data_IF_992429926500
#
_entry.id   IF_992429926500
#
_cell.length_a   1.000
_cell.length_b   1.000
_cell.length_c   1.000
_cell.angle_alpha   90.00
_cell.angle_beta   90.00
_cell.angle_gamma   90.00
#
_symmetry.space_group_name_H-M   'P 1'
#
loop_
_entity.id
_entity.type
_entity.pdbx_description
1 polymer ?
#
# COMPACT_ATOMS: atom_id res chain seq x y z
N UNK A 1 -5.95 2.65 48.20
CA UNK A 1 -6.77 3.00 46.63
C UNK A 1 -6.23 1.99 46.09
N UNK A 2 -6.53 1.43 45.47
CA UNK A 2 -6.08 -0.03 44.23
C UNK A 2 -5.80 1.19 43.38
N UNK A 3 -4.50 1.21 42.97
CA UNK A 3 -4.23 1.60 41.45
C UNK A 3 -5.19 0.99 40.55
N UNK A 4 -6.06 2.24 39.73
CA UNK A 4 -6.61 1.96 38.67
C UNK A 4 -5.58 1.26 37.62
N UNK A 5 -5.89 -0.25 37.24
CA UNK A 5 -4.78 -0.40 36.33
C UNK A 5 -4.84 0.30 35.08
N UNK A 6 -3.93 0.67 34.42
CA UNK A 6 -3.97 2.08 33.33
C UNK A 6 -4.16 1.21 32.36
N UNK A 7 -4.98 1.21 31.23
CA UNK A 7 -4.66 0.70 29.93
C UNK A 7 -3.47 0.94 29.43
N UNK A 8 -3.52 -0.43 28.78
CA UNK A 8 -2.05 -0.54 28.32
C UNK A 8 -2.50 -0.43 26.46
N UNK A 9 -1.92 0.27 25.75
CA UNK A 9 -1.27 0.47 24.11
C UNK A 9 -0.20 0.04 24.05
N UNK A 10 -0.08 -1.08 23.27
CA UNK A 10 1.56 -1.51 22.71
C UNK A 10 1.70 -1.21 21.39
N UNK A 11 2.84 -0.29 20.96
CA UNK A 11 2.98 -0.16 19.61
C UNK A 11 4.30 -1.23 19.46
N UNK A 12 3.75 -2.57 18.50
CA UNK A 12 5.29 -3.13 18.00
C UNK A 12 6.26 -3.38 17.23
N UNK A 13 5.25 -1.74 16.28
CA UNK A 13 7.02 -1.52 15.55
C UNK A 13 7.14 0.07 15.41
N UNK A 14 8.47 -0.18 15.10
CA UNK A 14 9.48 1.08 15.22
C UNK A 14 9.21 2.02 13.73
N UNK A 15 9.64 3.11 13.88
CA UNK A 15 9.57 4.04 12.29
C UNK A 15 8.71 5.33 12.13
N UNK A 16 8.28 5.60 13.71
CA UNK A 16 8.01 7.63 13.82
C UNK A 16 8.94 7.69 14.41
N UNK A 17 9.55 9.07 14.44
CA UNK A 17 10.24 10.18 15.24
C UNK A 17 9.72 10.15 16.17
N UNK A 18 8.46 10.12 16.85
CA UNK A 18 8.10 10.15 18.04
C UNK A 18 6.27 9.43 18.03
N UNK A 19 6.18 9.06 19.84
CA UNK A 19 4.63 8.73 19.67
C UNK A 19 3.88 9.68 20.30
N UNK A 20 4.07 11.01 20.59
CA UNK A 20 3.48 11.73 21.32
C UNK A 20 1.91 12.11 20.91
N UNK A 21 1.76 11.58 19.57
CA UNK A 21 0.39 11.64 18.40
C UNK A 21 -0.47 10.75 19.47
N UNK A 22 -0.12 9.80 19.97
CA UNK A 22 -0.36 9.02 20.36
C UNK A 22 -0.72 8.63 21.68
N UNK A 23 0.28 9.21 22.42
CA UNK A 23 -0.09 9.94 23.72
C UNK A 23 -0.87 11.05 24.42
N UNK A 24 -0.79 11.98 23.38
CA UNK A 24 -1.54 12.92 23.57
C UNK A 24 -3.40 12.34 23.13
N UNK A 25 -3.16 12.15 22.35
CA UNK A 25 -4.88 11.29 22.48
C UNK A 25 -5.73 10.36 23.04
N UNK A 26 -4.34 9.69 23.62
CA UNK A 26 -5.22 8.83 24.33
C UNK A 26 -5.13 9.04 25.85
N UNK A 27 -4.07 10.02 26.11
CA UNK A 27 -4.26 10.77 28.05
C UNK A 27 -5.35 11.16 28.57
N UNK A 28 -6.49 11.26 28.05
CA UNK A 28 -7.83 11.34 28.84
C UNK A 28 -8.54 10.18 28.77
N UNK A 29 -7.93 9.35 28.47
CA UNK A 29 -8.08 7.29 28.48
C UNK A 29 -7.59 6.92 30.38
N UNK A 30 -6.51 7.57 30.68
CA UNK A 30 -5.79 6.96 31.61
C UNK A 30 -5.10 5.53 30.86
N UNK A 31 -4.31 5.77 29.69
CA UNK A 31 -3.48 4.93 28.75
C UNK A 31 -1.87 5.11 28.80
N UNK A 32 -1.27 3.91 28.66
CA UNK A 32 -0.18 4.01 28.61
C UNK A 32 0.34 3.43 27.28
N UNK A 33 0.62 4.32 26.48
CA UNK A 33 1.47 4.02 25.28
C UNK A 33 3.11 3.32 25.34
N UNK A 34 2.85 1.97 25.02
CA UNK A 34 4.37 1.23 24.96
C UNK A 34 5.25 1.16 24.11
N UNK A 35 5.92 1.93 23.79
CA UNK A 35 6.39 1.67 22.13
C UNK A 35 7.83 0.32 22.40
N UNK A 36 7.53 -1.01 21.91
CA UNK A 36 8.16 -1.99 22.20
C UNK A 36 8.48 -2.92 20.57
N UNK A 37 9.04 -2.34 19.97
CA UNK A 37 10.00 -2.60 18.56
C UNK A 37 10.12 -4.15 18.11
N UNK A 38 8.93 -4.94 17.93
CA UNK A 38 9.54 -6.45 18.18
C UNK A 38 9.76 -7.08 16.57
N UNK A 39 10.54 -6.51 15.85
CA UNK A 39 10.76 -6.41 14.63
C UNK A 39 10.49 -7.71 14.04
N UNK A 40 8.87 -8.37 14.18
CA UNK A 40 8.43 -8.94 13.56
C UNK A 40 8.77 -10.78 14.44
N UNK A 41 9.52 -10.08 15.22
CA UNK A 41 9.88 -11.79 15.90
C UNK A 41 8.48 -12.22 17.01
N UNK A 42 8.64 -13.24 16.80
CA UNK A 42 6.96 -14.50 17.50
C UNK A 42 6.52 -14.30 19.05
N UNK A 43 8.17 -14.44 19.36
CA UNK A 43 8.18 -14.05 20.72
C UNK A 43 8.31 -13.26 21.30
N UNK A 44 8.52 -11.91 20.75
CA UNK A 44 8.39 -11.04 21.43
C UNK A 44 7.41 -10.21 21.37
N UNK A 45 6.62 -10.45 19.80
CA UNK A 45 5.50 -10.07 19.90
C UNK A 45 4.28 -10.81 20.32
N UNK A 46 4.52 -11.73 21.36
CA UNK A 46 3.52 -12.66 21.84
C UNK A 46 3.55 -11.59 23.31
N UNK A 47 5.00 -11.78 23.90
CA UNK A 47 5.08 -10.96 24.94
C UNK A 47 4.91 -9.88 25.26
N UNK A 48 4.96 -8.69 24.46
CA UNK A 48 4.87 -7.70 24.56
C UNK A 48 3.05 -7.12 24.44
N UNK A 49 2.59 -8.04 23.46
CA UNK A 49 1.02 -7.50 22.97
C UNK A 49 0.15 -8.81 24.49
N UNK A 50 0.51 -9.66 24.97
CA UNK A 50 0.33 -10.70 25.88
C UNK A 50 -0.65 -9.80 27.07
N UNK A 51 -0.56 -8.62 27.40
CA UNK A 51 -1.05 -8.10 28.36
C UNK A 51 -1.73 -6.46 27.73
N UNK A 52 -1.46 -6.48 26.83
CA UNK A 52 -1.87 -5.23 25.85
C UNK A 52 -3.57 -4.90 25.89
N UNK A 53 -4.62 -4.11 26.22
CA UNK A 53 -5.87 -3.39 26.18
C UNK A 53 -5.93 -3.18 24.33
N UNK A 54 -5.16 -2.32 23.54
CA UNK A 54 -4.96 -2.30 22.20
C UNK A 54 -3.35 -2.48 21.99
N UNK A 55 -3.74 -2.86 20.43
CA UNK A 55 -2.08 -3.57 19.87
C UNK A 55 -2.05 -2.28 18.76
N UNK A 56 -1.01 -1.34 18.44
CA UNK A 56 -1.22 -0.41 17.16
C UNK A 56 -0.05 -1.20 16.35
N UNK A 57 -0.09 -1.33 15.34
CA UNK A 57 1.00 -2.37 13.93
C UNK A 57 1.25 -1.61 12.88
N UNK A 58 2.11 -1.66 12.40
CA UNK A 58 2.50 -1.34 10.95
C UNK A 58 3.14 -2.40 10.31
N UNK A 59 3.89 -3.34 10.22
CA UNK A 59 4.20 -4.01 9.44
C UNK A 59 4.51 -5.62 9.64
N UNK A 60 4.58 -5.92 11.57
CA UNK A 60 4.80 -7.36 12.15
C UNK A 60 3.40 -7.68 11.69
N UNK A 61 3.47 -8.75 11.64
CA UNK A 61 2.75 -10.22 11.98
C UNK A 61 2.13 -10.64 12.67
N UNK A 62 0.66 -10.49 12.66
CA UNK A 62 -0.07 -10.32 14.40
C UNK A 62 -0.71 -11.78 13.66
N UNK A 63 -0.24 -13.12 13.30
CA UNK A 63 -0.42 -14.35 13.30
C UNK A 63 -2.04 -14.71 14.49
N UNK A 64 -2.42 -15.89 14.43
CA UNK A 64 -3.44 -16.47 15.11
C UNK A 64 -3.08 -17.16 16.90
N UNK A 65 -1.63 -17.50 16.79
CA UNK A 65 -0.86 -17.66 17.85
C UNK A 65 -0.71 -16.40 18.79
N UNK A 66 -0.23 -15.50 18.06
CA UNK A 66 -0.12 -14.08 18.49
C UNK A 66 -1.46 -13.71 19.48
N UNK A 67 -2.15 -13.24 18.54
CA UNK A 67 -3.78 -13.48 19.08
C UNK A 67 -3.97 -14.07 20.14
N UNK A 68 -3.72 -15.49 20.03
CA UNK A 68 -4.31 -16.78 21.26
C UNK A 68 -3.74 -15.89 22.34
N UNK A 69 -2.44 -15.55 22.31
CA UNK A 69 -1.68 -14.82 23.48
C UNK A 69 -2.50 -13.95 24.29
N UNK A 70 -3.12 -12.87 23.57
CA UNK A 70 -3.75 -11.53 24.07
C UNK A 70 -4.81 -11.98 24.87
N UNK A 71 -4.24 -11.83 26.23
CA UNK A 71 -5.59 -12.06 27.36
C UNK A 71 -6.38 -10.78 27.67
N UNK A 72 -6.28 -9.22 27.05
CA UNK A 72 -6.88 -8.35 27.56
C UNK A 72 -7.37 -7.26 26.49
N UNK A 73 -6.47 -8.03 25.31
CA UNK A 73 -6.71 -7.12 23.94
C UNK A 73 -7.92 -6.82 23.38
N UNK A 74 -8.56 -5.49 23.22
CA UNK A 74 -9.63 -5.03 22.29
C UNK A 74 -9.73 -4.64 21.46
N UNK A 75 -8.97 -4.28 20.69
CA UNK A 75 -8.58 -3.97 18.93
C UNK A 75 -7.07 -4.33 19.08
N UNK A 76 -6.91 -4.56 17.37
CA UNK A 76 -5.91 -4.28 16.58
C UNK A 76 -5.83 -2.76 15.51
N UNK A 77 -4.68 -2.05 15.32
CA UNK A 77 -5.17 -1.25 14.53
C UNK A 77 -3.75 -1.31 14.02
N UNK A 78 -4.13 -1.73 12.58
CA UNK A 78 -3.08 -1.25 11.87
C UNK A 78 -3.10 0.27 11.32
N UNK A 79 -1.51 0.68 11.27
CA UNK A 79 -1.06 2.15 10.78
C UNK A 79 -1.25 1.70 9.27
N UNK A 80 -2.09 2.03 8.39
CA UNK A 80 -2.07 1.97 6.80
C UNK A 80 -3.70 1.59 7.04
N UNK A 81 -3.39 1.37 5.60
CA UNK A 81 -4.93 0.76 4.88
C UNK A 81 -5.08 -0.89 4.76
N UNK A 82 -4.06 -1.42 3.90
CA UNK A 82 -4.10 -2.43 4.26
C UNK A 82 -3.82 -3.13 5.17
N UNK A 83 -4.22 -4.48 5.67
CA UNK A 83 -4.52 -5.55 7.03
C UNK A 83 -4.27 -6.76 6.34
N UNK A 84 -3.31 -7.32 5.17
CA UNK A 84 -2.71 -8.39 5.35
C UNK A 84 -1.73 -9.53 6.28
N UNK A 85 -1.47 -8.32 7.32
CA UNK A 85 -0.41 -8.87 8.35
C UNK A 85 -1.55 -9.38 9.34
N UNK A 86 -2.53 -9.44 9.45
CA UNK A 86 -3.40 -9.59 11.01
C UNK A 86 -4.00 -10.73 10.60
N UNK A 87 -4.43 -11.87 11.20
CA UNK A 87 -5.19 -12.49 10.83
C UNK A 87 -6.26 -12.21 11.27
N UNK A 88 -7.43 -12.07 11.06
CA UNK A 88 -8.65 -11.34 10.81
C UNK A 88 -9.73 -12.17 11.67
N UNK A 89 -9.71 -13.23 11.36
CA UNK A 89 -10.24 -14.75 11.25
C UNK A 89 -10.07 -14.62 12.91
N UNK A 90 -9.02 -15.42 12.85
CA UNK A 90 -8.66 -15.89 14.49
C UNK A 90 -8.74 -14.19 16.03
N UNK A 91 -8.71 -13.04 15.34
CA UNK A 91 -9.29 -11.94 15.88
C UNK A 91 -10.43 -11.92 15.92
N UNK A 92 -11.69 -12.13 14.85
CA UNK A 92 -12.99 -12.28 15.11
C UNK A 92 -13.31 -13.37 16.15
N UNK A 93 -12.78 -14.45 16.21
CA UNK A 93 -12.95 -15.47 17.07
C UNK A 93 -12.60 -15.11 18.32
N UNK A 94 -11.96 -14.79 18.95
CA UNK A 94 -11.82 -13.75 20.25
C UNK A 94 -12.73 -12.77 20.38
N UNK A 95 -13.00 -11.69 19.43
CA UNK A 95 -13.93 -10.64 19.32
C UNK A 95 -13.41 -9.62 19.66
N UNK A 96 -12.07 -9.63 18.94
CA UNK A 96 -10.89 -8.64 19.12
C UNK A 96 -11.42 -7.93 17.81
N UNK A 97 -11.73 -6.13 17.91
CA UNK A 97 -11.93 -5.52 16.71
C UNK A 97 -10.38 -5.57 16.37
N UNK A 98 -10.40 -5.42 14.39
CA UNK A 98 -9.43 -4.89 14.04
C UNK A 98 -9.91 -3.99 12.96
N UNK A 99 -8.97 -2.91 13.29
CA UNK A 99 -9.48 -1.41 12.37
C UNK A 99 -8.33 -1.20 11.86
N UNK A 100 -8.47 -0.30 10.55
CA UNK A 100 -7.08 0.28 9.33
C UNK A 100 -7.65 2.04 9.83
N UNK A 101 -6.92 2.46 8.49
CA UNK A 101 -6.61 3.98 8.41
C UNK A 101 -6.73 4.24 7.19
N UNK A 102 -7.92 3.93 6.16
CA UNK A 102 -8.26 4.26 4.86
C UNK A 102 -8.37 5.22 4.08
N UNK A 103 -8.08 6.66 4.74
CA UNK A 103 -8.07 7.99 4.46
C UNK A 103 -7.09 8.77 4.15
N UNK A 104 -6.26 8.45 4.91
CA UNK A 104 -4.52 9.13 5.57
C UNK A 104 -3.90 9.44 4.16
N UNK A 105 -3.38 8.84 3.07
CA UNK A 105 -2.51 8.97 2.25
C UNK A 105 -3.06 8.58 0.79
N UNK A 106 -4.50 8.82 0.66
CA UNK A 106 -4.87 8.83 -0.86
C UNK A 106 -4.25 10.11 -2.01
N UNK A 107 -3.89 11.31 -1.38
CA UNK A 107 -3.10 12.30 -2.21
C UNK A 107 -1.62 11.58 -2.32
N UNK A 108 -1.00 11.24 -1.40
CA UNK A 108 0.57 10.64 -1.57
C UNK A 108 0.71 9.57 -2.06
N UNK A 109 -0.21 8.49 -2.40
CA UNK A 109 0.25 6.95 -2.60
C UNK A 109 -0.27 7.50 -4.39
N UNK A 110 -0.92 8.50 -4.95
CA UNK A 110 -1.42 9.11 -6.46
C UNK A 110 0.00 9.79 -6.72
N UNK A 111 0.50 10.93 -6.16
CA UNK A 111 1.15 11.47 -6.30
C UNK A 111 2.42 10.88 -6.77
N UNK A 112 2.76 9.83 -5.77
CA UNK A 112 4.13 8.32 -5.92
C UNK A 112 4.28 8.09 -7.20
N UNK A 113 2.94 7.31 -7.14
CA UNK A 113 2.48 6.51 -8.33
C UNK A 113 2.35 7.20 -9.61
N UNK A 114 2.16 8.80 -9.71
CA UNK A 114 2.21 9.57 -11.22
C UNK A 114 3.98 10.18 -11.00
N UNK A 115 4.78 10.35 -10.03
CA UNK A 115 5.82 10.02 -9.90
C UNK A 115 6.73 9.08 -10.47
N UNK A 116 7.05 8.02 -10.20
CA UNK A 116 7.21 6.82 -10.75
C UNK A 116 6.95 6.49 -12.45
N UNK A 117 5.41 6.78 -12.56
CA UNK A 117 4.81 6.98 -13.98
C UNK A 117 5.74 7.64 -14.94
N UNK A 118 5.75 9.07 -14.21
CA UNK A 118 6.20 10.36 -15.20
C UNK A 118 7.76 10.16 -15.36
N UNK A 119 8.28 9.44 -13.80
CA UNK A 119 9.85 9.23 -14.43
C UNK A 119 10.70 8.07 -15.08
N UNK A 120 9.83 6.87 -15.19
CA UNK A 120 10.16 6.31 -16.63
C UNK A 120 9.24 6.51 -17.66
N UNK A 121 8.53 7.56 -17.83
CA UNK A 121 7.64 8.28 -19.11
C UNK A 121 8.87 8.75 -19.82
N UNK A 122 9.74 9.69 -18.91
CA UNK A 122 10.57 10.92 -18.93
C UNK A 122 12.01 10.33 -18.70
N UNK A 123 12.13 9.05 -18.61
CA UNK A 123 13.55 8.84 -17.84
C UNK A 123 14.30 9.59 -17.24
N UNK A 124 13.40 10.16 -16.29
CA UNK A 124 14.16 11.05 -15.67
C UNK A 124 15.51 10.77 -14.38
N UNK A 125 15.39 9.37 -14.00
CA UNK A 125 16.65 8.62 -13.28
C UNK A 125 17.22 8.49 -13.93
N UNK A 126 17.27 7.96 -15.52
CA UNK A 126 18.53 7.20 -16.17
C UNK A 126 19.47 8.46 -16.85
N UNK A 127 18.15 9.51 -17.04
CA UNK A 127 18.80 10.92 -17.97
C UNK A 127 19.97 11.73 -16.87
N UNK A 128 19.39 11.74 -15.30
CA UNK A 128 20.62 12.30 -14.25
C UNK A 128 21.66 11.69 -14.01
N UNK A 129 21.38 10.75 -13.85
CA UNK A 129 22.23 9.82 -13.90
C UNK A 129 23.92 9.57 -15.14
N UNK A 130 23.00 9.85 -16.12
CA UNK A 130 23.83 9.76 -17.55
C UNK A 130 24.60 11.08 -17.59
N UNK A 131 23.84 12.12 -17.36
CA UNK A 131 24.24 13.89 -17.28
C UNK A 131 25.44 13.73 -15.99
N UNK A 132 25.36 13.02 -14.75
CA UNK A 132 26.02 13.35 -13.71
C UNK A 132 27.48 12.20 -14.35
N UNK A 133 27.18 11.57 -14.99
CA UNK A 133 28.14 10.94 -15.23
C UNK A 133 29.30 11.24 -17.05
N UNK A 134 28.80 12.39 -17.18
CA UNK A 134 29.15 13.43 -17.93
C UNK A 134 28.72 13.75 -19.50
N UNK A 135 27.55 12.66 -19.69
CA UNK A 135 26.92 12.33 -20.73
C UNK A 135 26.05 13.95 -21.16
N UNK A 136 26.29 14.14 -22.30
CA UNK A 136 25.04 15.32 -22.95
C UNK A 136 24.28 14.93 -23.66
N UNK A 137 24.39 13.65 -24.84
CA UNK A 137 23.44 13.67 -25.22
C UNK A 137 21.69 12.49 -25.54
N UNK A 138 21.12 13.22 -26.18
CA UNK A 138 19.84 11.94 -25.61
C UNK A 138 20.29 10.73 -27.38
N UNK A 139 20.49 9.49 -26.33
CA UNK A 139 20.68 8.61 -28.06
C UNK A 139 19.34 8.88 -28.62
N UNK A 140 19.67 8.08 -30.06
CA UNK A 140 18.51 7.53 -30.77
C UNK A 140 17.73 6.55 -30.41
N UNK A 141 18.33 5.55 -29.68
CA UNK A 141 17.69 4.25 -29.20
C UNK A 141 16.82 4.45 -27.32
N UNK A 142 17.39 5.55 -27.23
CA UNK A 142 16.50 6.24 -25.75
C UNK A 142 14.83 6.73 -26.22
N UNK A 143 14.09 5.68 -26.77
CA UNK A 143 12.88 6.59 -26.95
C UNK A 143 12.00 6.70 -25.68
N UNK A 144 11.36 8.09 -25.91
CA UNK A 144 10.40 8.57 -25.08
C UNK A 144 9.20 9.16 -25.82
N UNK A 145 7.79 8.41 -24.87
CA UNK A 145 6.42 8.96 -26.03
C UNK A 145 5.84 10.18 -24.79
N UNK A 146 4.40 10.91 -26.02
CA UNK A 146 4.01 11.73 -25.41
C UNK A 146 3.24 11.40 -24.39
N UNK A 147 2.56 11.96 -23.61
CA UNK A 147 1.90 11.47 -22.41
C UNK A 147 0.30 11.34 -22.96
N UNK A 148 0.43 13.24 -23.45
CA UNK A 148 -0.71 13.74 -23.63
C UNK A 148 -1.61 12.82 -25.02
N UNK A 149 -3.07 12.36 -24.67
CA UNK A 149 -3.83 11.44 -25.81
C UNK A 149 -3.76 10.17 -25.55
N UNK A 150 -3.22 9.76 -24.92
CA UNK A 150 -2.72 8.00 -24.23
C UNK A 150 -3.81 7.62 -23.37
N UNK A 151 -4.23 6.34 -23.13
CA UNK A 151 -4.86 5.58 -22.48
C UNK A 151 -4.41 5.24 -21.20
N UNK A 152 -4.97 5.26 -19.53
CA UNK A 152 -4.48 5.07 -18.48
C UNK A 152 -5.54 4.02 -18.05
N UNK A 153 -5.20 2.68 -17.91
CA UNK A 153 -5.75 1.73 -16.97
C UNK A 153 -5.25 1.61 -15.41
N UNK A 154 -6.54 1.15 -14.90
CA UNK A 154 -6.22 1.51 -13.26
C UNK A 154 -6.95 -0.12 -12.97
N UNK A 155 -6.29 -0.72 -12.40
CA UNK A 155 -6.80 -2.32 -11.38
C UNK A 155 -7.30 -1.81 -10.48
N UNK A 156 -8.68 -1.81 -9.76
CA UNK A 156 -8.85 -1.35 -8.65
C UNK A 156 -9.47 -0.03 -8.77
N UNK A 157 -10.79 0.53 -8.36
CA UNK A 157 -11.00 1.88 -8.75
C UNK A 157 -11.77 2.83 -7.42
N UNK A 158 -10.52 2.73 -6.43
CA UNK A 158 -11.38 3.41 -4.87
C UNK A 158 -10.21 4.47 -4.89
N UNK A 159 -10.24 5.10 -3.40
CA UNK A 159 -9.65 6.66 -3.50
C UNK A 159 -8.44 6.66 -3.87
N UNK A 160 -7.03 6.08 -3.94
CA UNK A 160 -6.23 6.49 -4.87
C UNK A 160 -6.35 6.28 -6.65
N UNK A 161 -6.95 5.27 -6.83
CA UNK A 161 -7.05 5.22 -8.19
C UNK A 161 -7.93 6.63 -8.69
N UNK A 162 -9.01 6.96 -8.10
CA UNK A 162 -9.47 8.21 -8.62
C UNK A 162 -8.60 9.55 -8.48
N UNK A 163 -7.82 9.12 -7.48
CA UNK A 163 -6.54 10.31 -7.43
C UNK A 163 -5.71 10.46 -8.42
N UNK A 164 -5.85 9.39 -8.96
CA UNK A 164 -4.24 9.21 -10.22
C UNK A 164 -5.06 9.72 -11.33
N UNK A 165 -6.12 9.35 -11.40
CA UNK A 165 -7.07 9.31 -12.79
C UNK A 165 -6.83 10.83 -12.86
N UNK A 166 -7.56 12.02 -12.19
CA UNK A 166 -8.06 13.17 -11.98
C UNK A 166 -6.51 13.81 -12.46
N UNK A 167 -5.25 13.18 -11.75
CA UNK A 167 -4.27 14.00 -11.89
C UNK A 167 -3.51 13.83 -13.54
N UNK A 168 -3.95 12.25 -13.63
CA UNK A 168 -3.70 12.14 -15.26
C UNK A 168 -4.31 12.33 -16.04
N UNK A 169 -6.08 13.13 -15.83
CA UNK A 169 -6.49 13.61 -16.94
C UNK A 169 -5.71 15.27 -16.90
N UNK A 170 -5.42 15.73 -16.10
CA UNK A 170 -4.72 16.88 -16.14
C UNK A 170 -3.72 17.23 -17.01
N UNK A 171 -2.85 15.45 -17.28
CA UNK A 171 -1.90 15.36 -17.74
C UNK A 171 -2.22 15.47 -19.41
N UNK A 172 -3.46 15.31 -19.92
CA UNK A 172 -3.85 14.93 -21.26
C UNK A 172 -3.89 13.80 -21.60
N UNK A 173 -4.60 12.67 -20.59
CA UNK A 173 -4.64 11.67 -21.23
C UNK A 173 -6.30 11.53 -21.12
N UNK A 174 -6.59 11.03 -22.07
CA UNK A 174 -8.03 11.02 -22.69
C UNK A 174 -8.76 9.90 -22.58
N UNK A 175 -8.35 8.84 -22.55
CA UNK A 175 -9.08 7.45 -21.46
C UNK A 175 -8.72 7.46 -20.95
N UNK A 176 -9.79 6.59 -19.29
CA UNK A 176 -9.38 6.04 -17.98
C UNK A 176 -10.26 4.73 -18.36
N UNK A 177 -9.69 3.57 -18.49
CA UNK A 177 -10.32 2.44 -18.14
C UNK A 177 -9.93 2.38 -16.88
N UNK A 178 -11.15 1.09 -16.31
CA UNK A 178 -10.99 0.46 -15.09
C UNK A 178 -11.40 -0.97 -15.24
N UNK A 179 -10.85 -1.48 -14.61
CA UNK A 179 -10.91 -2.99 -14.19
C UNK A 179 -11.38 -2.89 -12.37
N UNK A 180 -11.95 -3.32 -12.24
CA UNK A 180 -13.01 -3.46 -10.42
C UNK A 180 -14.10 -4.20 -10.72
N UNK A 181 -14.24 -5.68 -9.89
CA UNK A 181 -15.47 -6.24 -9.51
C UNK A 181 -16.19 -6.45 -8.75
N UNK A 182 -16.14 -5.42 -7.97
CA UNK A 182 -16.25 -5.01 -6.62
C UNK A 182 -17.01 -3.47 -6.77
N UNK A 183 -17.28 -2.75 -8.00
CA UNK A 183 -18.25 -1.20 -7.84
C UNK A 183 -19.39 -1.85 -9.19
N UNK A 184 -19.85 -1.12 -7.93
CA UNK A 184 -21.56 -1.22 -8.97
C UNK A 184 -21.24 -0.23 -10.88
N UNK A 185 -21.91 -0.66 -11.54
CA UNK A 185 -21.45 0.23 -12.85
C UNK A 185 -21.58 1.74 -12.87
N UNK A 186 -22.92 2.01 -12.07
CA UNK A 186 -22.95 3.70 -11.71
C UNK A 186 -21.88 4.32 -10.80
N UNK A 187 -20.43 3.74 -10.63
CA UNK A 187 -19.32 4.25 -10.00
C UNK A 187 -18.21 4.42 -11.15
N UNK A 188 -18.39 4.42 -12.61
CA UNK A 188 -17.94 4.30 -13.56
C UNK A 188 -18.16 5.53 -14.47
N UNK A 189 -19.13 6.49 -13.78
CA UNK A 189 -19.88 7.65 -14.93
C UNK A 189 -18.65 8.29 -15.97
N UNK A 190 -17.27 8.65 -15.66
CA UNK A 190 -16.43 9.12 -16.46
C UNK A 190 -14.93 8.15 -16.67
N UNK A 191 -15.51 7.00 -16.34
CA UNK A 191 -14.21 6.11 -17.31
C UNK A 191 -15.07 4.93 -17.88
N UNK A 192 -14.16 4.06 -18.62
CA UNK A 192 -14.50 2.96 -19.10
C UNK A 192 -14.49 1.83 -18.04
N UNK A 193 -15.42 1.11 -17.94
CA UNK A 193 -15.30 -0.84 -17.07
C UNK A 193 -15.03 -1.37 -18.42
N UNK A 194 -13.96 -1.95 -18.11
CA UNK A 194 -13.71 -3.22 -19.23
C UNK A 194 -13.45 -4.79 -18.43
N UNK A 195 -12.71 -5.47 -18.96
CA UNK A 195 -12.42 -7.10 -18.24
C UNK A 195 -10.53 -6.43 -18.56
N UNK A 196 -10.11 -7.24 -17.21
CA UNK A 196 -8.64 -7.03 -17.20
C UNK A 196 -7.79 -7.09 -18.38
N UNK A 197 -7.91 -8.05 -19.03
CA UNK A 197 -7.16 -8.61 -20.45
C UNK A 197 -7.34 -7.21 -21.66
N UNK A 198 -8.74 -6.88 -21.64
CA UNK A 198 -8.98 -5.44 -22.57
C UNK A 198 -8.39 -4.26 -21.71
N UNK A 199 -8.15 -4.22 -20.43
CA UNK A 199 -7.61 -3.03 -20.20
C UNK A 199 -5.74 -3.29 -20.20
N UNK A 200 -5.43 -4.29 -20.17
CA UNK A 200 -4.00 -4.46 -20.60
C UNK A 200 -3.51 -4.55 -21.75
N UNK A 201 -4.58 -4.99 -22.92
CA UNK A 201 -4.43 -4.59 -24.37
C UNK A 201 -4.56 -2.68 -24.82
N UNK A 202 -5.38 -2.03 -24.27
CA UNK A 202 -5.76 -0.93 -24.58
C UNK A 202 -4.76 0.18 -23.67
N UNK A 203 -4.41 0.08 -22.43
CA UNK A 203 -3.85 0.81 -21.76
C UNK A 203 -2.04 1.22 -22.29
N UNK A 204 -1.95 2.52 -22.51
CA UNK A 204 -0.63 2.98 -22.17
C UNK A 204 0.47 3.20 -20.99
N UNK A 205 -0.23 3.22 -20.22
CA UNK A 205 -0.07 3.63 -18.48
C UNK A 205 -1.03 2.08 -17.77
N UNK A 206 -0.51 1.44 -16.66
CA UNK A 206 -0.92 0.84 -15.90
C UNK A 206 -0.92 1.07 -14.66
N UNK A 207 -2.26 1.25 -13.77
CA UNK A 207 -1.63 1.11 -12.16
C UNK A 207 -2.35 0.70 -11.37
N UNK A 208 -2.13 0.07 -10.37
CA UNK A 208 -2.33 -1.31 -9.80
C UNK A 208 -2.70 -0.48 -8.32
N UNK A 209 -4.01 -0.67 -7.97
CA UNK A 209 -4.90 -0.29 -6.93
C UNK A 209 -5.85 -1.39 -6.02
N UNK A 210 -5.43 -2.31 -6.73
CA UNK A 210 -6.65 -3.66 -5.71
C UNK A 210 -5.99 -3.68 -4.57
N UNK A 211 -6.58 -4.78 -3.55
CA UNK A 211 -6.28 -4.76 -2.56
C UNK A 211 -5.29 -6.30 -2.70
N UNK A 212 -4.35 -6.58 -2.08
CA UNK A 212 -3.83 -8.05 -2.13
C UNK A 212 -4.79 -9.14 -1.40
N UNK A 213 -5.43 -10.23 -2.26
CA UNK A 213 -5.90 -11.40 -1.66
C UNK A 213 -5.68 -12.34 -2.38
N UNK A 214 -6.19 -13.68 -1.91
CA UNK A 214 -5.97 -14.82 -2.74
C UNK A 214 -6.69 -14.98 -4.37
N UNK A 215 -7.71 -14.29 -4.87
CA UNK A 215 -8.35 -13.90 -6.00
C UNK A 215 -7.39 -13.12 -6.56
N UNK A 216 -6.57 -11.92 -6.28
CA UNK A 216 -5.69 -10.62 -6.91
C UNK A 216 -4.04 -10.79 -6.50
N UNK A 217 -3.88 -12.51 -6.01
CA UNK A 217 -2.74 -12.91 -6.06
C UNK A 217 -1.85 -13.20 -7.60
N UNK A 218 -0.85 -12.32 -7.92
CA UNK A 218 -0.25 -12.44 -9.43
C UNK A 218 -1.65 -12.28 -10.35
N UNK A 219 -2.66 -11.23 -10.31
CA UNK A 219 -3.51 -10.59 -11.03
C UNK A 219 -2.97 -10.04 -12.35
N UNK A 220 -1.88 -9.34 -12.21
CA UNK A 220 -0.69 -9.40 -13.40
C UNK A 220 0.57 -10.34 -13.44
N UNK A 221 0.44 -11.65 -14.62
CA UNK A 221 1.12 -12.80 -15.00
C UNK A 221 1.60 -12.51 -16.34
N UNK A 222 2.11 -13.40 -16.76
CA UNK A 222 3.08 -13.35 -17.73
C UNK A 222 2.51 -13.39 -19.02
N UNK A 223 0.77 -14.11 -18.92
CA UNK A 223 -0.16 -13.91 -19.89
C UNK A 223 -0.85 -12.46 -19.67
N UNK A 224 -1.19 -11.32 -19.02
CA UNK A 224 -1.65 -10.44 -18.82
C UNK A 224 -0.37 -9.18 -19.27
N UNK A 225 0.98 -9.61 -18.71
CA UNK A 225 1.59 -8.53 -19.77
C UNK A 225 2.46 -9.15 -20.92
N UNK A 226 1.52 -10.04 -21.54
CA UNK A 226 2.06 -10.27 -23.23
C UNK A 226 0.85 -10.01 -23.63
N UNK A 227 -0.16 -8.94 -23.01
CA UNK A 227 -0.92 -8.96 -23.75
C UNK A 227 -0.60 -7.21 -23.55
N UNK A 228 -0.13 -6.65 -23.25
CA UNK A 228 0.18 -5.14 -22.69
C UNK A 228 0.92 -4.62 -24.04
N UNK A 229 0.86 -3.76 -24.42
CA UNK A 229 1.66 -2.37 -25.74
C UNK A 229 3.42 -2.74 -25.12
N UNK A 230 3.80 -2.70 -26.22
CA UNK A 230 5.42 -2.34 -26.10
C UNK A 230 6.08 -1.25 -25.40
N UNK A 231 4.86 -0.23 -25.59
CA UNK A 231 5.11 1.26 -25.15
C UNK A 231 4.14 1.29 -23.55
N UNK A 232 3.84 0.41 -22.76
CA UNK A 232 3.24 0.33 -22.18
C UNK A 232 3.98 0.49 -20.80
N UNK A 233 3.84 1.14 -19.85
CA UNK A 233 4.26 1.88 -18.28
C UNK A 233 3.22 0.86 -17.27
N UNK A 234 4.14 0.01 -16.27
CA UNK A 234 3.11 -0.69 -15.20
C UNK A 234 3.91 -0.17 -14.30
N UNK A 235 2.93 0.61 -13.29
CA UNK A 235 3.17 1.05 -12.02
C UNK A 235 2.47 0.38 -10.95
N UNK A 236 3.43 -0.25 -9.93
CA UNK A 236 2.73 -0.79 -8.57
C UNK A 236 3.14 -0.24 -7.16
N UNK A 237 2.36 0.09 -6.57
CA UNK A 237 1.89 1.17 -5.15
C UNK A 237 1.11 0.82 -4.44
N UNK A 238 0.70 -0.69 -4.70
CA UNK A 238 -0.57 -1.19 -3.77
C UNK A 238 0.59 -2.35 -2.95
N UNK A 239 0.72 -3.77 -3.58
CA UNK A 239 0.99 -4.80 -2.82
C UNK A 239 2.06 -5.45 -4.18
N UNK A 240 3.04 -6.39 -4.22
CA UNK A 240 4.28 -6.85 -4.68
C UNK A 240 3.68 -7.98 -4.84
N UNK A 241 2.72 -9.02 -4.38
CA UNK A 241 1.98 -10.35 -4.64
C UNK A 241 1.01 -9.74 -5.85
N UNK A 242 0.81 -8.41 -5.85
CA UNK A 242 -0.07 -8.75 -7.34
C UNK A 242 0.34 -8.98 -8.70
N UNK A 243 1.62 -8.11 -9.14
CA UNK A 243 2.01 -9.05 -9.76
C UNK A 243 3.43 -10.53 -10.02
N UNK A 244 3.33 -11.02 -11.02
CA UNK A 244 4.26 -12.10 -10.69
C UNK A 244 5.63 -11.25 -11.33
N UNK A 245 6.39 -11.23 -10.31
CA UNK A 245 7.75 -10.71 -10.37
C UNK A 245 8.77 -10.93 -11.34
N UNK A 246 8.80 -12.42 -11.57
CA UNK A 246 9.73 -13.24 -12.20
C UNK A 246 9.61 -12.89 -13.50
N UNK A 247 7.76 -12.97 -13.83
CA UNK A 247 7.44 -12.46 -15.14
C UNK A 247 7.40 -11.23 -15.72
N UNK A 248 7.52 -10.02 -14.96
CA UNK A 248 7.95 -8.70 -14.87
C UNK A 248 9.47 -8.53 -15.11
N UNK A 249 10.55 -9.02 -14.52
CA UNK A 249 11.95 -8.87 -14.77
C UNK A 249 12.19 -9.52 -16.10
N UNK A 250 11.06 -10.58 -16.81
CA UNK A 250 11.77 -11.05 -17.97
C UNK A 250 11.43 -10.38 -18.86
N UNK A 251 9.62 -9.65 -18.52
CA UNK A 251 9.43 -8.91 -19.68
C UNK A 251 10.15 -7.29 -19.91
N UNK A 252 10.64 -7.25 -18.71
CA UNK A 252 11.89 -5.71 -18.76
C UNK A 252 12.97 -6.15 -18.95
N UNK A 253 13.17 -7.12 -19.03
CA UNK A 253 14.72 -7.61 -19.43
C UNK A 253 14.95 -7.41 -20.61
N UNK A 254 13.81 -8.15 -21.55
CA UNK A 254 13.41 -8.40 -23.13
C UNK A 254 12.48 -7.07 -23.68
N UNK A 255 12.60 -6.54 -23.45
CA UNK A 255 11.74 -4.98 -23.48
C UNK A 255 10.44 -4.97 -23.90
N UNK A 256 9.86 -6.36 -23.73
CA UNK A 256 8.28 -6.43 -23.92
C UNK A 256 7.44 -5.50 -23.56
N UNK A 257 7.75 -5.00 -22.03
CA UNK A 257 7.20 -3.53 -22.33
C UNK A 257 8.20 -2.22 -21.98
N UNK A 258 7.76 -1.32 -21.90
CA UNK A 258 8.47 0.08 -22.06
C UNK A 258 9.42 0.20 -20.73
N UNK A 259 8.44 -0.05 -19.51
CA UNK A 259 8.99 -0.41 -18.13
C UNK A 259 8.41 -0.03 -17.07
N UNK A 260 8.89 -0.02 -15.87
CA UNK A 260 8.05 -0.32 -14.70
C UNK A 260 7.94 0.71 -13.16
N UNK A 261 7.54 1.08 -12.82
CA UNK A 261 7.37 2.14 -11.27
C UNK A 261 7.19 0.79 -10.07
N UNK A 262 7.86 0.83 -9.37
CA UNK A 262 7.63 -0.20 -8.08
C UNK A 262 8.33 0.27 -7.20
N UNK A 263 7.11 0.86 -6.14
CA UNK A 263 7.29 0.85 -4.52
C UNK A 263 7.40 -0.45 -4.02
N UNK A 264 6.39 -1.44 -4.24
CA UNK A 264 6.21 -2.52 -3.57
C UNK A 264 6.92 -3.58 -4.04
N UNK A 265 7.32 -5.16 -3.50
CA UNK A 265 8.35 -6.33 -3.88
C UNK A 265 7.32 -7.38 -3.10
N UNK A 266 7.51 -8.62 -4.01
CA UNK A 266 6.86 -9.40 -3.62
C UNK A 266 7.27 -10.64 -2.29
N UNK A 267 8.65 -9.68 -1.40
CA UNK A 267 9.32 -10.56 -0.31
C UNK A 267 9.85 -8.86 -0.31
N UNK A 268 9.30 -8.07 0.68
CA UNK A 268 9.96 -6.86 1.54
C UNK A 268 10.55 -6.80 3.02
N UNK A 269 12.01 -6.67 2.87
CA UNK A 269 13.15 -5.86 1.85
C UNK A 269 13.33 -6.91 0.93
N UNK A 270 13.66 -6.42 -0.09
CA UNK A 270 14.22 -6.95 -1.25
C UNK A 270 15.65 -7.31 -0.86
N UNK A 271 15.53 -8.38 -1.72
CA UNK A 271 17.47 -9.35 -1.33
C UNK A 271 18.32 -7.80 -2.35
N UNK A 272 19.97 -8.08 -1.33
CA UNK A 272 20.70 -6.49 -2.06
C UNK A 272 20.83 -7.26 -3.88
N UNK A 273 20.63 -8.48 -4.15
CA UNK A 273 20.99 -8.68 -5.54
C UNK A 273 19.91 -8.60 -6.58
N UNK A 274 18.69 -8.25 -5.57
CA UNK A 274 17.45 -8.19 -6.97
C UNK A 274 17.93 -7.92 -8.36
N UNK A 275 17.10 -8.83 -8.99
CA UNK A 275 17.42 -8.64 -10.70
C UNK A 275 16.65 -7.63 -10.73
N UNK A 276 15.80 -6.87 -10.42
CA UNK A 276 15.04 -5.35 -11.00
C UNK A 276 16.16 -4.22 -10.83
N UNK A 277 17.18 -4.45 -9.91
CA UNK A 277 18.69 -3.16 -9.47
C UNK A 277 19.24 -3.03 -10.49
N UNK A 278 19.68 -4.61 -11.61
CA UNK A 278 20.37 -3.81 -12.83
C UNK A 278 20.00 -3.60 -14.03
N UNK A 279 18.06 -3.18 -14.04
CA UNK A 279 17.05 -3.14 -15.08
C UNK A 279 17.36 -1.07 -15.25
N UNK A 280 17.03 -0.75 -16.29
CA UNK A 280 17.44 0.69 -16.01
C UNK A 280 16.40 1.22 -17.10
N UNK A 281 15.25 0.31 -16.98
CA UNK A 281 13.99 0.59 -17.79
C UNK A 281 12.63 0.55 -16.18
N UNK A 282 13.28 0.57 -15.11
CA UNK A 282 13.21 0.05 -13.96
C UNK A 282 13.23 1.85 -12.66
N UNK A 283 11.82 2.37 -12.33
CA UNK A 283 12.17 3.26 -11.27
C UNK A 283 11.64 2.14 -9.82
N UNK A 284 12.58 2.26 -9.17
CA UNK A 284 12.25 1.82 -7.56
C UNK A 284 11.92 2.34 -6.23
N UNK A 285 11.31 2.20 -5.22
CA UNK A 285 11.49 3.09 -4.34
C UNK A 285 11.00 1.89 -3.07
N UNK A 286 11.09 2.46 -2.15
CA UNK A 286 11.06 1.62 -0.32
C UNK A 286 9.66 1.24 0.33
N UNK A 287 8.51 1.61 -0.66
CA UNK A 287 7.53 1.13 0.38
C UNK A 287 7.19 2.45 0.94
N UNK A 288 7.55 3.68 0.19
CA UNK A 288 7.73 5.24 0.77
C UNK A 288 6.27 5.54 0.09
N UNK A 289 5.39 5.27 -0.80
CA UNK A 289 4.33 5.71 -1.17
C UNK A 289 3.17 6.31 -0.61
N UNK A 290 3.09 5.90 0.71
CA UNK A 290 2.37 6.41 1.34
C UNK A 290 2.38 7.87 2.34
N UNK A 291 4.20 8.01 2.46
CA UNK A 291 4.74 9.19 3.01
C UNK A 291 5.06 10.85 2.43
N UNK A 292 4.78 11.46 3.75
CA UNK A 292 4.81 12.82 3.94
C UNK A 292 4.55 13.07 5.30
N UNK A 293 5.21 14.09 6.00
CA UNK A 293 4.79 14.44 7.68
C UNK A 293 3.54 14.62 7.59
N UNK A 294 2.53 15.20 6.79
CA UNK A 294 1.46 15.33 7.12
C UNK A 294 0.46 13.85 6.96
N UNK A 295 0.75 12.91 5.87
CA UNK A 295 -0.05 11.60 6.17
C UNK A 295 0.50 10.84 7.53
N UNK A 296 1.94 10.96 7.53
CA UNK A 296 2.48 10.32 9.00
C UNK A 296 1.74 10.91 10.08
N UNK A 297 1.65 12.16 10.18
CA UNK A 297 0.36 12.45 11.54
C UNK A 297 -1.13 12.66 11.61
N UNK A 298 -1.25 12.32 10.46
CA UNK A 298 -2.83 12.16 10.01
C UNK A 298 -3.24 10.37 10.39
N UNK A 299 -1.87 9.86 9.76
CA UNK A 299 -1.73 8.22 10.30
C UNK A 299 -2.18 7.90 11.54
N UNK A 300 -0.99 8.63 12.37
CA UNK A 300 -0.87 8.23 14.20
C UNK A 300 -1.93 8.65 15.02
N UNK A 301 -2.81 10.13 14.29
CA UNK A 301 -4.14 10.41 15.12
C UNK A 301 -4.99 9.47 14.56
N UNK A 302 -5.37 9.39 13.54
CA UNK A 302 -6.65 8.08 13.61
C UNK A 302 -6.63 6.81 13.79
N UNK A 303 -5.42 6.47 13.66
CA UNK A 303 -4.93 5.20 14.19
C UNK A 303 -5.44 4.98 16.09
N UNK A 304 -4.68 6.36 17.18
CA UNK A 304 -4.71 6.36 18.16
C UNK A 304 -6.23 6.48 18.35
N UNK A 305 -6.82 7.43 17.51
CA UNK A 305 -8.43 7.85 17.54
C UNK A 305 -9.26 6.25 17.89
N UNK A 306 -8.89 5.37 16.89
CA UNK A 306 -9.67 4.32 16.43
C UNK A 306 -9.62 3.24 17.54
N UNK A 307 -8.14 3.42 18.73
CA UNK A 307 -7.75 2.52 19.71
C UNK A 307 -9.17 3.74 20.81
N UNK A 308 -8.76 4.51 20.91
CA UNK A 308 -10.23 5.45 22.14
C UNK A 308 -11.49 5.18 22.09
N UNK A 309 -11.80 5.31 20.89
CA UNK A 309 -13.56 4.38 21.02
C UNK A 309 -13.46 3.61 20.98
N UNK A 310 -12.98 2.54 20.86
CA UNK A 310 -13.04 0.87 21.45
C UNK A 310 -12.49 1.11 22.91
N UNK A 311 -11.89 1.64 23.12
CA UNK A 311 -11.16 1.87 24.41
C UNK A 311 -12.35 2.52 25.45
N UNK A 312 -13.27 3.31 25.28
CA UNK A 312 -14.60 4.09 25.89
C UNK A 312 -15.92 2.81 25.85
N UNK A 313 -15.49 2.10 24.84
CA UNK A 313 -16.88 0.79 24.93
C UNK A 313 -17.46 1.19 23.35
N UNK A 314 -17.05 1.96 22.47
CA UNK A 314 -17.62 2.26 20.82
C UNK A 314 -16.82 1.28 19.76
N UNK A 315 -17.28 0.68 19.06
CA UNK A 315 -16.87 0.03 17.71
C UNK A 315 -16.13 1.04 17.31
N UNK A 316 -14.95 0.64 16.30
CA UNK A 316 -14.37 1.51 15.69
C UNK A 316 -14.96 1.91 14.41
N UNK A 317 -14.19 2.85 13.60
CA UNK A 317 -15.36 3.24 12.74
C UNK A 317 -14.68 3.06 11.33
N UNK A 318 -13.69 2.07 11.07
CA UNK A 318 -12.75 1.60 10.21
C UNK A 318 -13.04 0.11 10.34
N UNK A 319 -13.63 -0.29 10.90
CA UNK A 319 -14.25 -1.97 11.39
C UNK A 319 -13.70 -2.90 10.10
N UNK A 320 -12.57 -3.51 10.10
CA UNK A 320 -12.33 -4.53 8.58
C UNK A 320 -12.91 -5.67 8.97
N UNK A 321 -12.94 -6.39 10.27
CA UNK A 321 -13.02 -7.84 10.55
C UNK A 321 -14.58 -7.82 11.23
N UNK A 322 -15.83 -7.50 10.22
CA UNK A 322 -17.26 -7.01 11.08
C UNK A 322 -17.41 -8.28 11.24
N UNK A 323 -18.12 -8.68 12.77
CA UNK A 323 -19.06 -9.46 12.71
C UNK A 323 -20.49 -9.15 13.17
N UNK A 324 -21.43 -9.90 13.29
CA UNK A 324 -22.60 -9.39 14.26
C UNK A 324 -22.60 -9.99 15.56
N UNK A 325 -22.57 -8.84 16.64
CA UNK A 325 -22.73 -8.96 18.11
C UNK A 325 -24.37 -10.05 18.12
N UNK A 326 -24.14 -11.46 18.40
CA UNK A 326 -25.21 -12.22 18.58
C UNK A 326 -26.03 -11.46 19.85
#
# INVERSE_FOLDING_TARGET
MAGLDRKRVVVVDGGYESYDIEQRVLAPLDADVIVDPCHGDPARLKAATGEADAVLVRDSPIDAETIACMRRCRIIVRYGIGVDNVDLLAAQQRGIFVANVPDYGAEEVSDHALTLLMSVARRSVTRDHAVRGGAWNVSPGEKMYRIAGRALGLVGYGRIARALERKMRGMGVVRALVYDPLLEPSAFADVESVDLNSLCQQSDFISLHAPFTRDTSHIINSTRIALMKPTAILVNTARGGLIDETALIEALRSKRIFGAGIDVFEHEPPCPDHPLFALDNVVLSDHTAWYSEESAAELQTKAAEEVARVLQGEPPRHWVNRWTRG
#
